data_IF_728860973767
#
_entry.id   IF_728860973767
#
_cell.length_a   1.000
_cell.length_b   1.000
_cell.length_c   1.000
_cell.angle_alpha   90.00
_cell.angle_beta   90.00
_cell.angle_gamma   90.00
#
_symmetry.space_group_name_H-M   'P 1'
#
loop_
_entity.id
_entity.type
_entity.pdbx_description
1 polymer ?
#
# COMPACT_ATOMS: atom_id res chain seq x y z
N UNK A 1 -9.55 16.74 23.29
CA UNK A 1 -9.67 16.07 21.97
C UNK A 1 -8.79 16.08 21.52
N UNK A 2 -8.03 15.52 20.79
CA UNK A 2 -6.88 15.46 19.51
C UNK A 2 -7.17 16.21 18.43
N UNK A 3 -6.92 17.14 17.81
CA UNK A 3 -7.33 17.68 16.40
C UNK A 3 -6.50 17.00 15.57
N UNK A 4 -7.20 16.88 14.44
CA UNK A 4 -6.89 15.79 13.48
C UNK A 4 -6.02 17.09 12.45
N UNK A 5 -4.91 16.13 11.74
CA UNK A 5 -3.99 16.72 11.18
C UNK A 5 -4.49 17.87 10.10
N UNK A 6 -5.29 17.70 9.20
CA UNK A 6 -5.47 18.25 8.45
C UNK A 6 -6.31 19.72 8.90
N UNK A 7 -6.75 19.84 10.67
CA UNK A 7 -7.39 21.14 11.23
C UNK A 7 -6.00 21.53 11.91
N UNK A 8 -4.91 21.53 11.59
CA UNK A 8 -3.78 22.16 12.00
C UNK A 8 -3.64 23.75 11.36
N UNK A 9 -3.48 24.48 11.77
CA UNK A 9 -3.28 25.84 10.91
C UNK A 9 -2.48 25.98 10.04
N UNK A 10 -1.13 24.74 9.80
CA UNK A 10 -0.17 24.77 9.23
C UNK A 10 -0.12 23.69 8.31
N UNK A 11 -1.69 23.12 8.38
CA UNK A 11 -1.57 21.78 7.79
C UNK A 11 -2.17 22.82 5.63
N UNK A 12 -1.66 22.06 4.74
CA UNK A 12 -0.02 21.13 4.08
C UNK A 12 1.19 21.61 4.45
N UNK A 13 1.06 22.77 5.20
CA UNK A 13 2.88 23.79 5.21
C UNK A 13 3.44 22.93 6.60
N UNK A 14 3.92 21.90 6.60
CA UNK A 14 4.76 21.19 7.86
C UNK A 14 5.91 21.35 7.82
N UNK A 15 6.51 22.10 9.12
CA UNK A 15 7.90 22.02 9.25
C UNK A 15 8.55 21.36 10.00
N UNK A 16 9.94 21.16 9.19
CA UNK A 16 11.12 19.89 9.42
C UNK A 16 10.89 20.31 11.28
N UNK A 17 10.91 19.25 12.11
CA UNK A 17 11.29 19.67 13.59
C UNK A 17 12.28 18.54 13.68
N UNK A 18 13.55 19.04 13.65
CA UNK A 18 14.89 17.95 13.65
C UNK A 18 15.20 17.82 14.71
N UNK A 19 14.94 18.67 15.82
CA UNK A 19 15.75 18.34 17.42
C UNK A 19 14.64 17.42 17.69
N UNK A 20 13.68 16.65 17.32
CA UNK A 20 12.35 15.80 17.76
C UNK A 20 12.68 14.42 17.08
N UNK A 21 12.56 14.50 15.76
CA UNK A 21 13.04 13.49 14.35
C UNK A 21 14.00 13.16 14.44
N UNK A 22 15.70 13.76 14.64
CA UNK A 22 16.63 13.51 14.65
C UNK A 22 16.61 11.72 15.61
N UNK A 23 16.38 11.89 16.91
CA UNK A 23 16.91 10.41 17.55
C UNK A 23 15.93 9.47 17.47
N UNK A 24 14.56 9.91 16.96
CA UNK A 24 13.33 8.85 16.15
C UNK A 24 14.31 7.95 14.74
N UNK A 25 14.88 9.10 13.59
CA UNK A 25 15.44 8.89 12.74
C UNK A 25 17.03 7.75 13.20
N UNK A 26 17.25 8.24 13.65
CA UNK A 26 18.46 7.04 14.53
C UNK A 26 18.15 5.65 15.08
N UNK A 27 17.16 5.98 15.72
CA UNK A 27 16.76 4.26 16.07
C UNK A 27 16.11 3.68 14.44
N UNK A 28 15.23 4.22 13.81
CA UNK A 28 15.18 3.69 12.42
C UNK A 28 16.29 3.51 11.50
N UNK A 29 17.54 4.16 11.01
CA UNK A 29 18.35 4.21 10.57
C UNK A 29 19.16 2.84 11.07
N UNK A 30 19.28 2.75 12.44
CA UNK A 30 20.01 1.35 12.94
C UNK A 30 19.22 0.04 12.81
N UNK A 31 18.34 -0.19 12.79
CA UNK A 31 17.55 -0.77 12.76
C UNK A 31 17.70 -1.27 11.36
N UNK A 32 17.10 -0.39 10.09
CA UNK A 32 17.73 -0.65 9.07
C UNK A 32 18.75 -1.46 8.34
N UNK A 33 19.76 -0.85 8.93
CA UNK A 33 21.28 -1.49 9.26
C UNK A 33 20.98 -2.79 9.43
N UNK A 34 20.86 -3.20 10.69
CA UNK A 34 20.86 -4.67 11.34
C UNK A 34 20.18 -5.26 10.56
N UNK A 35 18.32 -4.67 9.91
CA UNK A 35 18.00 -5.33 8.90
C UNK A 35 18.46 -5.87 7.25
N UNK A 36 19.28 -5.23 7.05
CA UNK A 36 19.98 -5.13 5.70
C UNK A 36 21.63 -6.36 5.41
N UNK A 37 22.00 -6.30 7.05
CA UNK A 37 23.61 -6.49 8.28
C UNK A 37 22.31 -8.17 7.45
N UNK A 38 21.28 -8.57 8.04
CA UNK A 38 21.02 -9.94 8.38
C UNK A 38 20.25 -10.50 6.98
N UNK A 39 19.74 -9.73 6.19
CA UNK A 39 19.02 -10.06 4.62
C UNK A 39 20.70 -10.56 3.75
N UNK A 40 21.57 -10.34 3.84
CA UNK A 40 22.45 -10.23 3.16
C UNK A 40 23.22 -12.04 3.41
N UNK A 41 23.09 -12.49 4.44
CA UNK A 41 23.68 -13.48 4.98
C UNK A 41 22.44 -14.52 4.39
N UNK A 42 21.40 -14.17 3.44
CA UNK A 42 20.23 -15.29 3.61
C UNK A 42 20.72 -16.06 2.11
N UNK A 43 20.80 -17.06 2.32
CA UNK A 43 20.91 -17.76 1.03
C UNK A 43 19.66 -18.18 0.25
N UNK A 44 19.63 -17.54 -1.27
CA UNK A 44 18.05 -17.97 -2.24
C UNK A 44 17.48 -16.71 -2.07
N UNK A 45 18.25 -15.46 -2.15
CA UNK A 45 17.70 -14.25 -2.18
C UNK A 45 16.07 -14.71 -2.72
N UNK A 46 15.93 -14.81 -3.86
CA UNK A 46 14.49 -14.84 -4.54
C UNK A 46 13.50 -15.27 -3.76
N UNK A 47 13.03 -16.63 -3.38
CA UNK A 47 12.26 -17.47 -2.49
C UNK A 47 11.88 -16.67 -1.37
N UNK A 48 13.01 -15.86 -0.14
CA UNK A 48 12.77 -14.58 0.84
C UNK A 48 12.25 -13.90 0.33
N UNK A 49 12.08 -12.87 -0.92
CA UNK A 49 11.99 -12.04 -1.02
C UNK A 49 10.88 -12.02 -2.16
N UNK A 50 9.91 -13.03 -2.61
CA UNK A 50 8.79 -13.43 -2.76
C UNK A 50 7.90 -13.48 -1.43
N UNK A 51 8.52 -14.57 -0.76
CA UNK A 51 7.24 -14.63 0.74
C UNK A 51 7.79 -13.15 1.65
N UNK A 52 8.54 -12.32 1.94
CA UNK A 52 8.31 -11.20 2.32
C UNK A 52 7.28 -10.34 1.43
N UNK A 53 7.57 -10.50 0.23
CA UNK A 53 6.70 -9.20 -0.44
C UNK A 53 5.62 -10.39 -0.68
N UNK A 54 4.55 -11.29 -0.55
CA UNK A 54 3.86 -11.72 -0.33
C UNK A 54 2.92 -11.55 1.22
N UNK A 55 3.73 -11.50 2.34
CA UNK A 55 3.29 -11.25 3.46
C UNK A 55 3.04 -9.80 3.97
N UNK A 56 3.46 -9.14 2.81
CA UNK A 56 3.39 -7.52 3.03
C UNK A 56 1.65 -7.25 2.36
N UNK A 57 1.07 -8.03 1.24
CA UNK A 57 0.06 -7.75 0.22
C UNK A 57 -0.81 -8.38 1.36
N UNK A 58 -0.99 -9.70 2.32
CA UNK A 58 -1.92 -10.73 2.94
C UNK A 58 -2.07 -9.19 4.29
N UNK A 59 -1.11 -8.73 4.83
CA UNK A 59 -0.78 -7.57 6.08
C UNK A 59 -1.39 -6.72 5.66
N UNK A 60 -1.05 -5.99 4.26
CA UNK A 60 -1.96 -4.91 4.06
C UNK A 60 -3.60 -5.16 3.75
N UNK A 61 -3.79 -6.04 2.84
CA UNK A 61 -5.26 -6.72 2.83
C UNK A 61 -6.35 -7.21 3.85
N UNK A 62 -5.31 -7.60 5.22
CA UNK A 62 -5.90 -7.26 6.19
C UNK A 62 -6.57 -6.43 7.37
N UNK A 63 -5.78 -5.47 7.28
CA UNK A 63 -5.96 -4.10 7.01
C UNK A 63 -7.43 -3.23 6.98
N UNK A 64 -7.59 -3.30 5.49
CA UNK A 64 -8.66 -3.65 4.87
C UNK A 64 -9.81 -4.07 4.62
N UNK A 65 -9.69 -5.42 5.69
CA UNK A 65 -10.87 -6.61 6.11
C UNK A 65 -10.50 -7.23 4.86
N UNK A 66 -10.03 -7.13 3.49
CA UNK A 66 -10.36 -7.86 2.74
C UNK A 66 -9.33 -9.25 2.61
N UNK A 67 -10.22 -10.07 2.20
CA UNK A 67 -9.47 -11.48 2.11
C UNK A 67 -8.94 -12.04 0.51
N UNK A 68 -7.20 -12.51 0.98
CA UNK A 68 -6.51 -12.56 -0.50
C UNK A 68 -6.73 -14.23 -0.77
N UNK A 69 -6.33 -14.86 -1.70
CA UNK A 69 -6.40 -16.21 -2.01
C UNK A 69 -4.44 -16.04 -2.36
N UNK A 70 -4.18 -16.46 -0.87
CA UNK A 70 -2.53 -16.27 -0.85
C UNK A 70 -1.71 -16.99 -1.57
N UNK A 71 -2.46 -18.50 -1.94
CA UNK A 71 -1.66 -19.44 -3.35
C UNK A 71 -1.84 -18.48 -4.56
N UNK A 72 -2.45 -18.04 -4.81
CA UNK A 72 -3.20 -17.27 -6.37
C UNK A 72 -1.92 -16.18 -6.41
N UNK A 73 -2.48 -15.14 -5.07
CA UNK A 73 -1.28 -13.95 -4.89
C UNK A 73 0.26 -14.30 -5.42
N UNK A 74 0.83 -15.50 -4.70
CA UNK A 74 2.49 -16.14 -4.69
C UNK A 74 2.59 -16.35 -6.15
N UNK A 75 1.84 -17.19 -6.69
CA UNK A 75 1.57 -17.94 -7.88
C UNK A 75 1.92 -16.53 -9.05
N UNK A 76 1.22 -15.18 -8.88
CA UNK A 76 1.13 -14.33 -9.69
C UNK A 76 2.58 -13.44 -9.34
N UNK A 77 2.94 -13.19 -7.79
CA UNK A 77 4.17 -12.59 -7.70
C UNK A 77 5.27 -13.19 -8.21
N UNK A 78 5.52 -14.79 -8.43
CA UNK A 78 6.68 -15.53 -8.59
C UNK A 78 7.11 -15.14 -10.27
N UNK A 79 5.84 -15.24 -11.05
CA UNK A 79 5.82 -14.90 -12.45
C UNK A 79 6.11 -13.89 -12.59
N UNK A 80 5.81 -12.48 -12.28
CA UNK A 80 5.93 -10.92 -12.25
C UNK A 80 7.38 -10.59 -11.91
N UNK A 81 8.13 -11.44 -10.90
CA UNK A 81 9.13 -11.30 -10.50
C UNK A 81 10.19 -12.46 -11.25
N UNK A 82 9.76 -13.27 -12.50
CA UNK A 82 10.72 -14.19 -12.71
C UNK A 82 11.04 -15.40 -11.87
N UNK A 83 10.54 -15.52 -10.76
CA UNK A 83 10.71 -16.44 -9.99
C UNK A 83 10.25 -18.07 -10.48
N UNK A 84 10.94 -19.06 -10.26
CA UNK A 84 9.93 -20.29 -10.91
C UNK A 84 9.42 -21.37 -9.92
N UNK A 85 8.38 -20.75 -9.85
CA UNK A 85 7.30 -21.72 -8.98
C UNK A 85 7.29 -23.02 -8.79
N UNK A 86 7.45 -23.58 -7.92
CA UNK A 86 7.49 -24.69 -7.69
C UNK A 86 5.59 -25.36 -7.16
N UNK A 87 4.93 -24.83 -7.56
CA UNK A 87 4.01 -25.21 -7.21
C UNK A 87 2.73 -24.40 -7.60
N UNK A 88 2.92 -23.56 -8.94
CA UNK A 88 1.97 -23.31 -10.08
C UNK A 88 0.57 -23.37 -9.62
N UNK A 89 -0.47 -22.05 -9.15
CA UNK A 89 -2.26 -22.35 -9.35
C UNK A 89 -2.45 -21.63 -10.46
N UNK A 90 -3.57 -21.87 -10.40
CA UNK A 90 -4.72 -20.60 -11.44
C UNK A 90 -4.75 -19.27 -10.65
N UNK A 91 -4.51 -18.59 -11.02
CA UNK A 91 -4.80 -16.96 -10.56
C UNK A 91 -6.35 -16.33 -11.73
N UNK A 92 -6.35 -15.38 -10.39
CA UNK A 92 -7.41 -14.47 -10.79
C UNK A 92 -6.84 -12.48 -11.32
N UNK A 93 -7.77 -12.08 -12.15
CA UNK A 93 -7.55 -10.68 -11.90
C UNK A 93 -7.20 -10.05 -10.47
N UNK A 94 -7.77 -10.28 -9.66
CA UNK A 94 -7.76 -9.59 -8.29
C UNK A 94 -6.20 -9.42 -8.11
N UNK A 95 -5.53 -11.33 -7.92
CA UNK A 95 -4.39 -11.48 -7.75
C UNK A 95 -2.95 -11.14 -8.52
N UNK A 96 -3.52 -11.39 -10.11
CA UNK A 96 -2.29 -10.40 -11.19
C UNK A 96 -2.53 -9.08 -10.86
N UNK A 97 -3.24 -8.12 -10.36
CA UNK A 97 -3.16 -6.87 -10.36
C UNK A 97 -2.49 -5.99 -8.84
N UNK A 98 -2.28 -7.41 -7.80
CA UNK A 98 -1.91 -7.26 -6.78
C UNK A 98 -0.43 -7.40 -6.95
N UNK A 99 -0.16 -8.41 -7.31
CA UNK A 99 1.66 -8.71 -7.98
C UNK A 99 2.00 -7.89 -9.09
N UNK A 100 1.51 -6.97 -9.67
CA UNK A 100 1.48 -6.35 -10.99
C UNK A 100 1.93 -5.24 -9.82
N UNK A 101 1.41 -4.62 -8.79
CA UNK A 101 1.28 -3.33 -8.41
C UNK A 101 2.40 -3.64 -7.03
N UNK A 102 2.36 -4.93 -6.41
CA UNK A 102 3.73 -4.68 -5.56
C UNK A 102 4.73 -4.76 -6.62
N UNK A 103 5.54 -5.91 -6.97
CA UNK A 103 6.42 -5.40 -8.50
C UNK A 103 6.80 -4.14 -8.93
N UNK A 104 5.59 -3.39 -8.88
CA UNK A 104 6.01 -1.99 -9.72
C UNK A 104 6.73 -1.09 -8.14
N UNK A 105 5.91 -1.48 -7.53
CA UNK A 105 6.54 -0.58 -6.23
C UNK A 105 7.70 -0.95 -5.25
N UNK A 106 8.29 -2.38 -5.81
CA UNK A 106 9.78 -2.44 -5.07
C UNK A 106 10.69 -2.79 -6.15
N UNK A 107 10.20 -2.50 -7.67
CA UNK A 107 11.52 -2.94 -8.93
C UNK A 107 11.97 -1.44 -9.34
N UNK A 108 10.84 -0.50 -9.31
CA UNK A 108 10.99 0.61 -10.26
C UNK A 108 11.25 1.72 -9.42
N UNK A 109 11.88 1.61 -8.10
CA UNK A 109 12.41 2.39 -7.11
C UNK A 109 12.76 3.99 -7.70
N UNK A 110 13.63 3.71 -8.59
CA UNK A 110 14.35 5.14 -9.07
C UNK A 110 13.19 6.19 -9.75
N UNK A 111 12.37 5.45 -10.16
CA UNK A 111 11.12 6.24 -11.22
C UNK A 111 10.29 7.26 -10.06
N UNK A 112 10.19 8.62 -11.08
CA UNK A 112 8.82 9.41 -10.24
C UNK A 112 7.34 9.41 -9.90
N UNK A 113 7.39 8.94 -8.94
CA UNK A 113 5.62 8.62 -8.65
C UNK A 113 4.80 9.88 -9.20
N UNK A 114 4.39 9.53 -10.64
CA UNK A 114 2.78 11.01 -11.75
C UNK A 114 2.29 9.89 -10.98
N UNK A 115 1.31 10.61 -11.75
CA UNK A 115 -0.49 10.75 -11.93
C UNK A 115 -0.53 9.35 -12.55
N UNK A 116 0.05 9.55 -13.58
CA UNK A 116 -0.32 8.08 -14.36
C UNK A 116 0.01 7.02 -13.76
N UNK A 117 0.92 6.73 -13.11
CA UNK A 117 1.49 5.42 -12.29
C UNK A 117 0.79 5.35 -11.30
N UNK A 118 0.26 6.49 -10.16
CA UNK A 118 -0.81 6.32 -9.27
C UNK A 118 -2.30 5.44 -9.54
N UNK A 119 -2.72 6.10 -10.67
CA UNK A 119 -3.91 5.86 -11.97
C UNK A 119 -3.68 4.29 -12.08
N UNK A 120 -2.61 3.93 -12.93
CA UNK A 120 -2.06 2.60 -12.85
C UNK A 120 -2.24 1.63 -12.05
N UNK A 121 -1.30 2.14 -10.61
CA UNK A 121 -1.90 0.92 -9.73
C UNK A 121 -2.96 1.09 -9.42
N UNK A 122 -3.83 1.96 -9.39
CA UNK A 122 -5.17 1.79 -8.51
C UNK A 122 -6.29 1.15 -9.55
N UNK A 123 -5.97 1.25 -11.15
CA UNK A 123 -6.24 0.12 -11.87
C UNK A 123 -6.19 -1.24 -11.50
N UNK A 124 -4.98 -2.00 -11.16
CA UNK A 124 -4.82 -2.97 -10.57
C UNK A 124 -5.13 -3.22 -9.17
N UNK A 125 -4.96 -2.60 -8.65
CA UNK A 125 -5.79 -2.45 -7.20
C UNK A 125 -7.36 -3.02 -7.37
N UNK A 126 -8.26 -2.42 -8.46
CA UNK A 126 -9.62 -2.80 -8.63
C UNK A 126 -9.88 -3.90 -9.67
N UNK A 127 -8.88 -4.61 -10.26
CA UNK A 127 -8.86 -5.75 -11.26
C UNK A 127 -10.10 -6.45 -10.76
N UNK A 128 -11.01 -6.84 -11.31
CA UNK A 128 -11.88 -7.73 -11.05
C UNK A 128 -12.31 -7.41 -9.87
N UNK A 129 -12.26 -6.38 -9.22
CA UNK A 129 -12.98 -5.73 -8.06
C UNK A 129 -14.37 -5.49 -7.86
N UNK A 130 -15.52 -6.11 -8.54
CA UNK A 130 -16.38 -5.90 -8.71
C UNK A 130 -17.07 -5.75 -6.96
N UNK A 131 -17.40 -4.52 -6.28
CA UNK A 131 -18.34 -4.47 -5.66
C UNK A 131 -19.66 -3.87 -5.35
N UNK A 132 -20.71 -4.49 -5.25
CA UNK A 132 -21.81 -4.20 -5.81
C UNK A 132 -22.85 -2.94 -4.93
N UNK A 133 -21.57 -2.66 -4.04
CA UNK A 133 -22.00 -1.41 -2.92
C UNK A 133 -21.95 -0.43 -3.21
N UNK A 134 -20.22 -0.18 -3.64
CA UNK A 134 -19.92 0.81 -4.30
C UNK A 134 -18.83 0.61 -5.19
N UNK A 135 -19.56 1.70 -6.45
CA UNK A 135 -18.67 1.49 -7.76
C UNK A 135 -18.00 2.26 -7.75
N UNK A 136 -16.59 1.66 -7.29
CA UNK A 136 -15.17 2.48 -7.97
C UNK A 136 -14.90 2.71 -9.35
N UNK A 137 -14.58 3.59 -9.96
CA UNK A 137 -14.46 4.09 -11.41
C UNK A 137 -12.57 3.87 -11.41
N UNK A 138 -11.78 2.67 -11.70
CA UNK A 138 -10.63 2.34 -11.65
C UNK A 138 -9.62 3.52 -12.57
N UNK A 139 -8.50 3.91 -11.33
CA UNK A 139 -7.55 4.46 -12.23
C UNK A 139 -8.60 6.11 -12.73
N UNK A 140 -9.50 6.63 -11.83
CA UNK A 140 -9.93 7.84 -11.90
C UNK A 140 -9.64 8.17 -11.07
N UNK A 141 -9.70 10.00 -10.43
CA UNK A 141 -9.38 10.80 -9.12
C UNK A 141 -10.94 10.48 -9.25
N UNK A 142 -11.34 10.62 -7.83
CA UNK A 142 -12.69 11.12 -7.24
C UNK A 142 -13.46 12.08 -7.62
N UNK A 143 -14.39 12.43 -7.86
CA UNK A 143 -14.91 13.39 -8.20
C UNK A 143 -15.58 13.83 -7.28
N UNK A 144 -16.61 14.55 -7.22
CA UNK A 144 -17.02 15.72 -5.91
C UNK A 144 -18.30 15.04 -5.21
N UNK A 145 -17.95 13.33 -4.90
CA UNK A 145 -19.24 12.74 -4.37
C UNK A 145 -18.65 13.32 -2.65
N UNK A 146 -19.04 13.42 -1.64
CA UNK A 146 -18.66 13.35 -0.40
C UNK A 146 -17.97 12.17 0.17
N UNK A 147 -16.56 12.37 0.28
CA UNK A 147 -15.55 11.19 0.94
C UNK A 147 -15.97 10.32 2.47
N UNK A 148 -16.64 9.14 2.65
CA UNK A 148 -16.34 9.06 3.69
C UNK A 148 -15.10 8.29 4.21
N UNK A 149 -14.57 8.33 5.35
CA UNK A 149 -13.03 7.80 6.12
C UNK A 149 -13.70 7.15 7.01
N UNK A 150 -13.38 5.57 7.43
CA UNK A 150 -13.12 5.09 8.40
C UNK A 150 -11.97 4.91 9.07
N UNK A 151 -11.50 5.72 10.13
CA UNK A 151 -10.56 5.09 10.98
C UNK A 151 -11.41 3.64 11.53
N UNK A 152 -10.61 2.85 11.60
CA UNK A 152 -10.80 1.44 11.89
C UNK A 152 -11.08 1.51 13.54
N UNK A 153 -12.40 0.97 14.31
CA UNK A 153 -12.64 0.47 15.86
C UNK A 153 -12.43 1.31 16.82
N UNK A 154 -11.82 2.99 16.60
CA UNK A 154 -12.02 3.93 17.59
C UNK A 154 -13.53 4.49 17.25
N UNK A 155 -14.14 4.79 16.63
CA UNK A 155 -15.76 5.50 16.45
C UNK A 155 -16.35 4.80 15.49
N UNK A 156 -17.73 3.56 16.31
CA UNK A 156 -18.69 3.14 15.21
C UNK A 156 -19.60 4.19 14.29
N UNK A 157 -18.52 5.20 13.69
CA UNK A 157 -19.44 6.22 12.93
C UNK A 157 -18.62 6.43 11.80
N UNK A 158 -19.06 6.26 10.64
CA UNK A 158 -17.78 6.93 9.60
C UNK A 158 -18.19 8.28 9.48
N UNK A 159 -16.86 9.01 9.50
CA UNK A 159 -16.38 10.55 8.99
C UNK A 159 -16.88 10.73 7.65
N UNK A 160 -17.99 11.80 7.60
CA UNK A 160 -18.31 12.55 5.97
C UNK A 160 -17.28 13.35 5.41
N UNK A 161 -15.83 13.52 4.90
CA UNK A 161 -15.05 14.52 4.35
C UNK A 161 -16.18 15.27 3.10
N UNK A 162 -16.88 16.66 3.59
CA UNK A 162 -17.22 16.63 2.10
C UNK A 162 -16.34 17.30 0.90
N UNK A 163 -16.10 17.39 -0.29
CA UNK A 163 -15.06 17.99 -1.02
C UNK A 163 -15.23 19.25 -1.19
N UNK A 164 -13.95 20.12 -0.90
CA UNK A 164 -13.97 21.28 -0.67
C UNK A 164 -14.56 22.48 0.13
N UNK A 165 -14.09 21.51 1.59
CA UNK A 165 -14.34 22.66 2.63
C UNK A 165 -12.53 23.24 2.62
N UNK A 166 -12.85 24.39 2.17
CA UNK A 166 -11.60 25.27 2.42
C UNK A 166 -11.36 25.59 3.94
N UNK A 167 -10.09 25.73 4.01
CA UNK A 167 -9.57 25.73 5.49
C UNK A 167 -10.06 27.05 6.21
N UNK A 168 -10.47 27.61 6.99
CA UNK A 168 -11.06 28.37 7.91
C UNK A 168 -10.08 28.17 9.08
#
# INVERSE_FOLDING_TARGET
MTAWLWQHKNWPNMVWQQQQLAPLLRGVYDRLGQLKGKSALVENNAEFSLDTLLANIVALSAIESEKVDVYAVRSSLARQLGINDKSPVKTDGSSEGLASLMRSAVTDLDETINLERLLNWHRWLFEHHESLIQKVEPGVLRGEAPMQIFLGLLHGRPFILKPHQEPI
#
